data_IF_972125270807
#
_entry.id   IF_972125270807
#
_cell.length_a   1.000
_cell.length_b   1.000
_cell.length_c   1.000
_cell.angle_alpha   90.00
_cell.angle_beta   90.00
_cell.angle_gamma   90.00
#
_symmetry.space_group_name_H-M   'P 1'
#
loop_
_entity.id
_entity.type
_entity.pdbx_description
1 polymer ?
#
# COMPACT_ATOMS: atom_id res chain seq x y z
N UNK A 1 -17.25 -25.00 4.92
CA UNK A 1 -16.96 -25.00 3.79
C UNK A 1 -15.95 -26.44 4.22
N UNK A 2 -16.89 -27.84 4.41
CA UNK A 2 -15.76 -28.90 4.29
C UNK A 2 -16.29 -29.72 2.56
N UNK A 3 -14.91 -29.89 1.87
CA UNK A 3 -14.66 -30.42 0.90
C UNK A 3 -14.77 -29.47 -0.44
N UNK A 4 -14.86 -28.07 -0.38
CA UNK A 4 -14.58 -27.24 -1.30
C UNK A 4 -13.44 -27.44 -2.10
N UNK A 5 -13.51 -26.97 -3.46
CA UNK A 5 -12.28 -26.48 -4.37
C UNK A 5 -12.57 -24.68 -4.44
N UNK A 6 -11.54 -23.95 -4.15
CA UNK A 6 -11.15 -22.83 -4.58
C UNK A 6 -10.28 -22.63 -5.67
N UNK A 7 -10.96 -21.89 -6.93
CA UNK A 7 -9.93 -21.49 -8.09
C UNK A 7 -9.16 -20.16 -7.39
N UNK A 8 -7.33 -20.72 -7.91
CA UNK A 8 -6.88 -19.70 -7.42
C UNK A 8 -5.77 -19.54 -8.79
N UNK A 9 -6.21 -17.74 -9.65
CA UNK A 9 -6.07 -17.85 -10.38
C UNK A 9 -4.60 -18.19 -11.23
N UNK A 10 -3.42 -18.02 -10.45
CA UNK A 10 -2.36 -18.27 -11.47
C UNK A 10 -1.31 -19.86 -10.27
N UNK A 11 -0.82 -20.12 -11.90
CA UNK A 11 0.03 -21.69 -11.56
C UNK A 11 1.00 -21.45 -10.91
N UNK A 12 1.92 -20.32 -11.33
CA UNK A 12 2.89 -19.83 -10.50
C UNK A 12 3.04 -19.79 -9.14
N UNK A 13 1.78 -19.46 -8.46
CA UNK A 13 1.80 -19.78 -7.37
C UNK A 13 2.50 -20.92 -6.14
N UNK A 14 2.05 -22.21 -7.01
CA UNK A 14 2.27 -23.59 -6.47
C UNK A 14 3.54 -24.15 -6.45
N UNK A 15 4.77 -23.34 -7.44
CA UNK A 15 5.83 -23.55 -6.87
C UNK A 15 6.78 -23.42 -6.61
N UNK A 16 6.01 -22.40 -5.06
CA UNK A 16 7.00 -21.88 -4.05
C UNK A 16 5.79 -21.60 -2.92
N UNK A 17 4.94 -22.35 -2.61
CA UNK A 17 4.28 -22.87 -1.56
C UNK A 17 4.87 -23.87 -0.56
N UNK A 18 5.23 -23.53 0.12
CA UNK A 18 5.42 -24.79 1.54
C UNK A 18 4.67 -24.55 1.93
N UNK A 19 3.95 -26.05 2.41
CA UNK A 19 3.55 -26.64 3.86
C UNK A 19 3.82 -25.92 5.02
N UNK A 20 2.96 -26.00 5.67
CA UNK A 20 3.09 -25.65 7.21
C UNK A 20 3.04 -23.97 7.29
N UNK A 21 3.15 -23.27 6.49
CA UNK A 21 2.69 -22.00 6.13
C UNK A 21 1.47 -21.39 5.91
N UNK A 22 0.97 -20.03 6.26
CA UNK A 22 -0.33 -19.90 6.05
C UNK A 22 -0.47 -18.96 5.19
N UNK A 23 -1.49 -18.93 4.70
CA UNK A 23 -2.03 -17.62 3.53
C UNK A 23 -3.13 -17.08 3.94
N UNK A 24 -3.46 -15.48 3.64
CA UNK A 24 -4.76 -14.93 4.32
C UNK A 24 -5.60 -14.44 2.50
N UNK A 25 -6.69 -14.61 3.19
CA UNK A 25 -8.02 -14.56 2.10
C UNK A 25 -8.52 -12.98 2.32
N UNK A 26 -9.21 -11.90 1.50
CA UNK A 26 -9.76 -10.91 2.47
C UNK A 26 -9.31 -9.51 3.37
N UNK A 27 -8.15 -9.72 2.80
CA UNK A 27 -7.15 -9.00 3.80
C UNK A 27 -7.01 -9.02 4.95
N UNK A 28 -6.49 -10.40 5.15
CA UNK A 28 -6.77 -11.09 6.05
C UNK A 28 -7.40 -11.55 7.17
N UNK A 29 -8.93 -11.47 6.65
CA UNK A 29 -9.84 -12.02 6.78
C UNK A 29 -10.13 -13.08 7.60
N UNK A 30 -9.79 -14.20 6.51
CA UNK A 30 -9.60 -15.65 6.46
C UNK A 30 -8.34 -16.26 6.61
N UNK A 31 -8.29 -16.73 7.78
CA UNK A 31 -6.64 -17.46 7.45
C UNK A 31 -6.63 -18.77 7.04
N UNK A 32 -5.98 -18.97 6.73
CA UNK A 32 -5.77 -20.83 6.28
C UNK A 32 -3.61 -21.63 6.16
N UNK A 33 -4.25 -22.24 7.14
CA UNK A 33 -2.77 -23.34 6.70
C UNK A 33 -2.36 -23.98 5.51
N UNK A 34 -1.24 -23.88 4.82
CA UNK A 34 -0.62 -24.92 3.84
C UNK A 34 -0.76 -26.16 4.60
N UNK A 35 -1.47 -27.26 4.11
CA UNK A 35 -1.20 -28.80 4.41
C UNK A 35 -0.16 -29.70 3.72
N UNK A 36 -0.68 -29.71 1.96
CA UNK A 36 0.26 -30.50 1.28
C UNK A 36 0.52 -29.46 -0.18
N UNK A 37 1.01 -29.69 -0.58
CA UNK A 37 1.18 -29.12 -2.41
C UNK A 37 1.52 -29.97 -3.16
N UNK A 38 0.83 -30.12 -4.42
CA UNK A 38 0.71 -30.35 -5.55
C UNK A 38 1.37 -29.78 -7.00
N UNK A 39 1.18 -30.14 -8.02
CA UNK A 39 1.77 -29.82 -9.35
C UNK A 39 0.44 -28.53 -9.49
N UNK A 40 -0.62 -28.91 -9.26
CA UNK A 40 -1.69 -28.12 -9.75
C UNK A 40 -2.98 -27.43 -8.52
N UNK A 41 -2.42 -27.90 -7.73
CA UNK A 41 -3.60 -27.73 -6.26
C UNK A 41 -2.44 -27.66 -5.10
N UNK A 42 -3.49 -27.07 -3.97
CA UNK A 42 -2.63 -27.09 -2.52
C UNK A 42 -3.72 -27.83 -1.20
N UNK A 43 -4.08 -28.38 -0.79
CA UNK A 43 -5.02 -28.67 0.58
C UNK A 43 -4.38 -27.67 1.75
N UNK A 44 -5.56 -27.18 2.07
CA UNK A 44 -5.26 -26.20 3.36
C UNK A 44 -6.66 -26.42 4.08
N UNK A 45 -6.00 -26.29 5.49
CA UNK A 45 -6.84 -26.34 6.49
C UNK A 45 -6.97 -24.65 6.76
N UNK A 46 -8.31 -24.39 7.27
CA UNK A 46 -9.05 -23.34 7.93
C UNK A 46 -9.03 -22.94 9.27
N UNK A 47 -8.28 -21.94 9.67
CA UNK A 47 -7.79 -21.76 11.32
C UNK A 47 -9.03 -20.46 11.62
N UNK A 48 -9.71 -20.44 11.09
CA UNK A 48 -10.36 -19.35 11.89
C UNK A 48 -12.11 -18.76 10.76
N UNK A 49 -12.95 -18.87 10.98
CA UNK A 49 -13.95 -19.15 10.68
C UNK A 49 -14.50 -17.55 9.73
N UNK A 50 -15.06 -17.35 8.68
CA UNK A 50 -15.74 -16.25 7.86
C UNK A 50 -16.41 -16.67 6.89
N UNK A 51 -17.09 -15.83 5.80
CA UNK A 51 -17.63 -16.38 4.68
C UNK A 51 -16.41 -15.28 3.81
N UNK A 52 -16.02 -16.97 2.85
CA UNK A 52 -15.38 -16.20 1.78
C UNK A 52 -16.58 -15.55 0.04
N UNK A 53 -16.06 -14.36 -0.11
CA UNK A 53 -16.60 -13.96 -1.38
C UNK A 53 -15.83 -14.18 -2.55
N UNK A 54 -16.39 -14.26 -3.69
CA UNK A 54 -15.75 -14.14 -4.60
C UNK A 54 -15.05 -12.74 -5.08
N UNK A 55 -14.21 -13.04 -6.01
CA UNK A 55 -13.15 -11.94 -6.37
C UNK A 55 -12.23 -11.61 -5.13
N UNK A 56 -12.17 -12.04 -4.45
CA UNK A 56 -10.80 -11.77 -2.81
C UNK A 56 -9.70 -12.06 -3.03
N UNK A 57 -8.59 -10.53 -3.05
CA UNK A 57 -7.22 -11.45 -2.78
C UNK A 57 -6.58 -12.14 -1.83
N UNK A 58 -5.81 -12.67 -2.49
CA UNK A 58 -4.93 -13.93 -1.43
C UNK A 58 -3.38 -13.59 -1.47
N UNK A 59 -3.18 -13.18 -0.37
CA UNK A 59 -1.67 -13.12 0.63
C UNK A 59 -0.94 -14.05 1.11
N UNK A 60 0.15 -14.34 0.66
CA UNK A 60 1.31 -15.30 0.82
C UNK A 60 1.87 -14.26 1.92
N UNK A 61 1.81 -14.24 3.45
CA UNK A 61 3.11 -13.63 4.02
C UNK A 61 4.42 -13.93 4.03
N UNK A 62 5.07 -13.81 4.01
CA UNK A 62 6.35 -14.51 4.12
C UNK A 62 6.83 -15.44 2.87
N UNK A 63 6.37 -15.49 1.95
CA UNK A 63 6.45 -16.11 0.58
C UNK A 63 7.18 -15.19 -0.05
N UNK A 64 8.03 -15.46 -0.96
CA UNK A 64 8.83 -14.79 -1.86
C UNK A 64 8.24 -14.90 -3.64
N UNK A 65 7.41 -14.51 -3.88
CA UNK A 65 6.98 -14.80 -5.92
C UNK A 65 7.47 -13.84 -6.31
N UNK A 66 8.99 -14.32 -7.24
CA UNK A 66 9.56 -13.60 -8.04
C UNK A 66 8.67 -13.01 -9.07
N UNK A 67 7.89 -12.73 -9.20
CA UNK A 67 6.40 -12.22 -10.25
C UNK A 67 7.23 -10.29 -10.11
N UNK A 68 7.21 -10.34 -11.66
CA UNK A 68 7.64 -8.68 -11.61
C UNK A 68 5.91 -8.35 -11.14
N UNK A 69 5.88 -7.01 -10.69
CA UNK A 69 4.25 -5.95 -10.63
C UNK A 69 4.08 -5.87 -11.67
N UNK A 70 4.38 -5.74 -13.10
CA UNK A 70 3.79 -5.36 -14.20
C UNK A 70 3.56 -6.76 -15.26
N UNK A 71 2.16 -6.62 -15.40
CA UNK A 71 1.84 -8.15 -16.04
C UNK A 71 2.24 -7.81 -17.63
N UNK A 72 1.48 -8.75 -17.89
CA UNK A 72 1.11 -8.34 -20.00
C UNK A 72 -0.26 -7.33 -20.08
N UNK A 73 -1.01 -7.87 -19.03
CA UNK A 73 -2.13 -6.56 -18.92
C UNK A 73 -2.07 -5.50 -19.03
N UNK A 74 -1.01 -5.37 -17.66
CA UNK A 74 -0.79 -3.84 -17.77
C UNK A 74 0.36 -3.31 -18.40
N UNK A 75 1.13 -3.79 -19.38
CA UNK A 75 2.06 -3.63 -20.52
C UNK A 75 1.06 -3.52 -21.76
N UNK A 76 0.22 -3.58 -22.00
CA UNK A 76 -1.27 -3.53 -22.88
C UNK A 76 -1.98 -1.86 -22.45
N UNK A 77 -2.13 -1.95 -21.35
CA UNK A 77 -3.11 -0.78 -21.05
C UNK A 77 -1.79 0.16 -21.07
N UNK A 78 -0.98 0.14 -20.52
CA UNK A 78 0.28 1.71 -20.68
C UNK A 78 0.01 1.81 -22.38
N UNK A 79 -0.31 1.65 -23.33
CA UNK A 79 -0.47 1.71 -24.77
C UNK A 79 -1.71 3.09 -24.74
N UNK A 80 -2.73 2.51 -24.07
CA UNK A 80 -3.97 3.82 -23.44
C UNK A 80 -3.61 4.64 -22.66
N UNK A 81 -2.79 4.31 -21.74
CA UNK A 81 -2.53 5.21 -20.45
C UNK A 81 -1.65 6.35 -21.42
N UNK A 82 -0.50 6.01 -22.29
CA UNK A 82 0.27 7.19 -22.92
C UNK A 82 -0.44 7.96 -23.80
N UNK A 83 -1.25 7.77 -24.06
CA UNK A 83 -2.65 8.33 -25.14
C UNK A 83 -3.20 9.55 -24.44
N UNK A 84 -3.61 9.13 -23.04
CA UNK A 84 -3.78 10.12 -22.06
C UNK A 84 -2.76 11.12 -21.41
N UNK A 85 -3.36 12.60 -21.10
CA UNK A 85 -2.34 13.56 -20.45
C UNK A 85 -2.30 13.14 -19.17
N UNK A 86 -2.04 11.79 -18.83
CA UNK A 86 -1.99 11.98 -17.15
C UNK A 86 -0.19 12.28 -16.52
N UNK A 87 0.02 12.75 -14.92
CA UNK A 87 0.68 13.79 -14.57
C UNK A 87 1.74 12.24 -13.72
N UNK A 88 0.86 11.17 -13.13
CA UNK A 88 1.37 10.44 -12.64
C UNK A 88 0.82 9.02 -12.75
N UNK A 89 1.26 7.88 -13.15
CA UNK A 89 1.29 6.33 -13.10
C UNK A 89 1.74 5.55 -11.41
N UNK A 90 0.81 5.45 -10.65
CA UNK A 90 0.76 4.33 -9.43
C UNK A 90 1.18 3.20 -10.03
N UNK A 91 2.72 2.36 -9.67
CA UNK A 91 2.86 0.96 -9.45
C UNK A 91 2.58 0.18 -8.60
N UNK A 92 1.57 -0.20 -8.18
CA UNK A 92 1.46 -1.56 -7.22
C UNK A 92 2.20 -2.91 -6.93
N UNK A 93 2.89 -2.63 -6.17
CA UNK A 93 3.17 -4.40 -5.36
C UNK A 93 4.95 -3.81 -6.12
N UNK A 94 5.33 -2.94 -5.98
CA UNK A 94 6.55 -2.60 -6.34
C UNK A 94 7.77 -3.44 -4.82
N UNK A 95 8.78 -4.36 -5.17
CA UNK A 95 9.41 -5.13 -4.51
C UNK A 95 10.79 -4.46 -4.43
N UNK A 96 11.24 -3.91 -5.17
CA UNK A 96 12.75 -3.40 -5.88
C UNK A 96 12.94 -2.21 -6.70
N UNK A 97 13.76 -1.77 -6.94
CA UNK A 97 14.33 -0.78 -7.91
C UNK A 97 14.10 -0.88 -9.25
N UNK A 98 14.67 -2.23 -10.05
CA UNK A 98 14.36 -2.49 -10.91
C UNK A 98 12.64 -2.77 -11.52
N UNK A 99 11.56 -2.60 -10.54
CA UNK A 99 10.44 -3.30 -10.96
C UNK A 99 9.96 -1.17 -11.28
N UNK A 100 10.56 0.10 -10.79
CA UNK A 100 10.15 1.09 -11.02
C UNK A 100 10.84 1.41 -12.47
N UNK A 101 12.42 0.91 -12.57
CA UNK A 101 12.87 1.33 -13.84
C UNK A 101 12.44 0.39 -14.82
N UNK A 102 11.98 -0.43 -14.97
CA UNK A 102 11.28 -1.26 -15.76
C UNK A 102 10.04 -0.46 -16.38
N UNK A 103 9.44 -0.11 -15.66
CA UNK A 103 7.79 1.02 -15.90
C UNK A 103 8.40 2.12 -16.65
N UNK A 104 9.34 2.91 -15.77
CA UNK A 104 10.38 4.26 -16.19
C UNK A 104 10.60 3.72 -17.61
N UNK A 105 11.46 2.74 -18.33
CA UNK A 105 11.60 2.52 -19.83
C UNK A 105 10.48 2.26 -20.48
N UNK A 106 9.43 2.02 -20.41
CA UNK A 106 8.24 1.75 -21.19
C UNK A 106 7.00 2.93 -21.03
N UNK A 107 7.15 4.10 -20.28
CA UNK A 107 6.78 5.56 -20.04
C UNK A 107 7.24 6.33 -20.55
N UNK A 108 6.23 7.58 -21.06
CA UNK A 108 7.25 9.09 -21.67
C UNK A 108 7.74 9.14 -20.09
N UNK A 109 8.62 10.60 -20.44
CA UNK A 109 9.64 10.99 -18.93
C UNK A 109 8.76 12.18 -18.23
N UNK A 110 7.68 12.53 -19.02
CA UNK A 110 6.63 13.70 -18.59
C UNK A 110 5.88 12.57 -17.72
N UNK A 111 5.70 11.59 -17.91
CA UNK A 111 4.70 10.80 -16.18
C UNK A 111 5.50 10.18 -15.46
N UNK A 112 4.96 10.67 -14.24
CA UNK A 112 5.73 10.61 -13.13
C UNK A 112 5.66 9.35 -12.59
N UNK A 113 5.94 9.08 -11.95
CA UNK A 113 6.00 7.46 -11.09
C UNK A 113 5.81 7.81 -9.47
N UNK A 114 4.72 6.84 -8.97
CA UNK A 114 4.13 6.88 -7.81
C UNK A 114 4.53 5.31 -7.04
N UNK A 115 5.64 4.97 -6.55
CA UNK A 115 5.59 3.73 -6.30
C UNK A 115 4.63 2.95 -5.28
N UNK A 116 4.26 2.47 -5.15
CA UNK A 116 2.90 1.88 -3.63
C UNK A 116 3.51 0.73 -3.02
N UNK A 117 4.07 1.16 -1.94
CA UNK A 117 4.68 -0.03 -0.99
C UNK A 117 3.68 -0.36 -0.10
N UNK A 118 3.71 -1.71 -0.75
CA UNK A 118 2.28 -3.22 -0.03
C UNK A 118 3.22 -4.11 0.12
N UNK A 119 4.53 -4.26 -0.01
CA UNK A 119 5.68 -5.69 0.51
C UNK A 119 6.27 -5.40 1.05
N UNK A 120 6.75 -5.81 2.40
CA UNK A 120 7.61 -6.31 2.96
C UNK A 120 8.86 -6.12 2.30
N UNK A 121 9.27 -6.91 0.78
CA UNK A 121 10.25 -7.01 0.47
C UNK A 121 10.95 -5.54 -0.18
N UNK A 122 10.02 -4.36 -0.39
CA UNK A 122 10.26 -3.30 -1.23
C UNK A 122 11.22 -2.60 0.43
N UNK A 123 11.13 -2.86 1.28
CA UNK A 123 11.85 -2.57 2.55
C UNK A 123 13.26 -2.68 2.28
N UNK A 124 13.43 -3.90 2.03
CA UNK A 124 14.90 -4.63 1.68
C UNK A 124 15.78 -3.31 0.71
N UNK A 125 14.95 -2.14 0.02
CA UNK A 125 15.76 -2.07 -0.84
C UNK A 125 15.20 -0.69 -1.37
N UNK A 126 14.78 -0.06 0.20
CA UNK A 126 13.50 0.88 0.05
C UNK A 126 13.94 2.40 -0.48
N UNK A 127 15.34 2.54 -0.01
CA UNK A 127 16.30 3.87 -0.26
C UNK A 127 16.59 4.03 -2.19
N UNK A 128 16.70 3.24 -2.86
CA UNK A 128 16.83 3.10 -3.99
C UNK A 128 15.90 2.79 -4.81
N UNK A 129 14.09 2.64 -4.33
CA UNK A 129 13.23 2.61 -4.70
C UNK A 129 12.73 4.14 -4.42
N UNK A 130 13.00 4.96 -3.40
CA UNK A 130 12.69 5.97 -3.43
C UNK A 130 12.71 7.27 -4.21
N UNK A 131 14.64 6.74 -4.50
CA UNK A 131 15.23 7.79 -5.33
C UNK A 131 14.65 7.65 -6.64
N UNK A 132 14.73 6.09 -7.14
CA UNK A 132 14.29 5.74 -8.92
C UNK A 132 12.50 6.04 -9.09
N UNK A 133 11.79 6.59 -7.71
CA UNK A 133 10.37 7.24 -7.53
C UNK A 133 10.26 8.52 -7.95
N UNK A 134 9.31 9.06 -8.40
CA UNK A 134 8.76 10.35 -8.11
C UNK A 134 8.27 11.06 -7.50
N UNK A 135 7.50 9.77 -6.28
CA UNK A 135 6.65 10.31 -5.61
C UNK A 135 6.34 8.43 -4.37
N UNK A 136 6.07 8.37 -3.47
CA UNK A 136 6.04 7.16 -2.77
C UNK A 136 4.36 7.13 -2.29
N UNK A 137 3.84 6.08 -2.86
CA UNK A 137 2.64 5.72 -1.68
C UNK A 137 2.59 4.46 -0.65
N UNK A 138 2.83 4.67 0.74
CA UNK A 138 2.58 3.87 1.88
C UNK A 138 0.97 3.46 1.76
N UNK A 139 0.78 2.24 1.18
CA UNK A 139 -0.44 1.60 0.78
C UNK A 139 -0.58 0.54 2.22
N UNK A 140 -1.14 1.13 2.93
CA UNK A 140 -0.95 0.34 5.07
C UNK A 140 -1.99 -1.19 4.83
N UNK A 141 -3.35 -1.13 4.07
CA UNK A 141 -3.76 -2.22 3.81
C UNK A 141 -3.25 -3.02 3.54
N UNK A 142 -3.10 -3.50 2.15
CA UNK A 142 -2.23 -4.39 2.20
C UNK A 142 -0.89 -4.78 2.30
N UNK A 143 0.39 -3.51 2.36
CA UNK A 143 1.57 -3.33 3.70
C UNK A 143 0.96 -4.17 4.86
N UNK A 144 -0.20 -4.10 5.58
CA UNK A 144 -0.50 -4.58 7.28
C UNK A 144 -1.14 -6.04 7.36
N UNK A 145 -1.51 -5.90 5.75
CA UNK A 145 -1.68 -7.56 5.76
C UNK A 145 -0.39 -8.82 5.92
N UNK A 146 0.46 -8.11 4.97
CA UNK A 146 1.86 -9.03 5.07
C UNK A 146 2.77 -8.62 6.23
N UNK A 147 2.45 -7.72 6.88
CA UNK A 147 3.61 -7.18 8.47
C UNK A 147 2.38 -7.40 9.33
N UNK A 148 3.04 -7.71 10.86
CA UNK A 148 2.44 -7.45 12.11
C UNK A 148 1.59 -6.37 11.75
N UNK A 149 0.64 -6.08 12.93
CA UNK A 149 0.13 -4.59 12.89
C UNK A 149 0.62 -3.75 13.39
N UNK A 150 1.43 -4.36 14.53
CA UNK A 150 2.04 -3.03 15.49
C UNK A 150 3.29 -2.90 14.65
N UNK A 151 4.05 -2.96 13.56
CA UNK A 151 5.56 -3.04 12.97
C UNK A 151 4.74 -1.79 11.90
N UNK A 152 3.69 -1.46 11.44
CA UNK A 152 3.00 -0.72 10.26
C UNK A 152 3.25 0.93 10.64
N UNK A 153 2.86 1.03 11.82
CA UNK A 153 2.78 2.29 12.45
C UNK A 153 4.62 3.01 11.94
N UNK A 154 5.25 1.88 12.61
CA UNK A 154 7.05 2.44 12.43
C UNK A 154 7.48 2.49 11.19
N UNK A 155 7.10 1.44 10.69
CA UNK A 155 7.70 1.37 9.08
C UNK A 155 6.77 2.89 8.46
N UNK A 156 5.79 3.19 8.67
CA UNK A 156 4.97 4.64 7.98
C UNK A 156 5.75 5.74 8.48
N UNK A 157 6.46 5.79 9.61
CA UNK A 157 7.25 6.76 10.50
C UNK A 157 8.30 6.77 9.10
N UNK A 158 8.94 5.40 9.47
CA UNK A 158 10.65 5.45 8.89
C UNK A 158 10.44 5.72 7.29
N UNK A 159 9.32 5.36 6.67
CA UNK A 159 9.38 5.50 4.92
C UNK A 159 9.07 7.04 5.07
N UNK A 160 8.16 8.25 5.69
CA UNK A 160 8.06 9.30 5.92
C UNK A 160 9.25 10.60 5.91
N UNK A 161 10.03 9.68 7.09
CA UNK A 161 11.17 10.16 7.08
C UNK A 161 12.10 10.10 6.10
N UNK A 162 12.47 8.81 5.43
CA UNK A 162 13.28 8.50 4.09
C UNK A 162 12.57 9.35 2.80
N UNK A 163 11.68 9.28 2.36
CA UNK A 163 10.95 10.10 1.58
C UNK A 163 11.26 11.92 1.61
N UNK A 164 11.63 13.00 3.20
CA UNK A 164 11.21 14.08 3.27
C UNK A 164 13.40 14.20 3.23
N UNK A 165 14.08 13.31 3.63
CA UNK A 165 15.36 13.00 3.38
C UNK A 165 16.03 13.45 1.96
N UNK A 166 15.12 13.16 1.13
CA UNK A 166 15.56 12.92 0.00
C UNK A 166 14.61 13.89 -1.16
N UNK A 167 13.76 14.49 -0.44
CA UNK A 167 13.02 15.62 -1.25
C UNK A 167 11.55 15.11 -2.02
N UNK A 168 11.53 13.71 -1.68
CA UNK A 168 10.38 12.96 -2.29
C UNK A 168 9.09 12.95 -1.76
N UNK A 169 7.87 13.32 -2.60
CA UNK A 169 6.68 13.36 -1.49
C UNK A 169 5.93 12.09 -1.51
N UNK A 170 5.43 11.86 -0.09
CA UNK A 170 4.78 10.71 0.55
C UNK A 170 3.40 11.07 0.48
N UNK A 171 2.74 9.75 0.46
CA UNK A 171 1.11 9.75 0.36
C UNK A 171 1.13 8.50 1.44
N UNK A 172 0.25 8.85 2.18
CA UNK A 172 -0.28 7.75 3.48
C UNK A 172 -1.43 7.30 2.36
N UNK A 173 -1.74 6.30 2.17
CA UNK A 173 -3.05 5.65 1.97
C UNK A 173 -3.76 4.16 2.73
N UNK A 174 -4.71 4.40 2.64
CA UNK A 174 -5.61 3.01 3.19
C UNK A 174 -5.68 3.23 4.69
N UNK A 175 -6.90 3.24 5.22
CA UNK A 175 -8.01 2.67 6.51
C UNK A 175 -7.31 4.17 6.93
N UNK A 176 -7.54 4.75 6.74
CA UNK A 176 -7.88 6.77 7.04
C UNK A 176 -8.73 6.83 8.07
N UNK A 177 -9.98 6.58 6.81
CA UNK A 177 -11.23 7.07 7.80
C UNK A 177 -12.57 5.83 7.67
N UNK A 178 -11.67 4.78 7.81
CA UNK A 178 -12.59 3.68 7.39
C UNK A 178 -14.11 3.28 7.89
N UNK A 179 -14.10 3.63 9.00
CA UNK A 179 -15.36 3.67 9.47
C UNK A 179 -16.74 4.61 9.01
N UNK A 180 -16.49 5.54 7.88
CA UNK A 180 -16.84 6.41 7.56
C UNK A 180 -17.34 5.87 6.06
N UNK A 181 -16.87 4.47 5.71
CA UNK A 181 -17.81 3.84 4.65
C UNK A 181 -19.41 3.53 5.30
N UNK A 182 -19.77 3.91 6.38
CA UNK A 182 -20.35 3.16 7.00
C UNK A 182 -21.02 4.21 8.43
N UNK A 183 -20.65 5.35 8.60
CA UNK A 183 -20.69 5.95 9.56
C UNK A 183 -20.65 7.34 8.97
N UNK A 184 -21.36 8.47 9.65
CA UNK A 184 -21.13 9.79 9.26
C UNK A 184 -20.22 10.81 9.75
N UNK A 185 -19.28 10.12 11.00
CA UNK A 185 -17.99 10.43 11.62
C UNK A 185 -17.21 9.54 11.61
N UNK A 186 -15.86 9.78 11.83
CA UNK A 186 -14.91 9.03 12.06
C UNK A 186 -14.98 8.68 13.83
N UNK A 187 -14.00 7.62 13.78
CA UNK A 187 -13.27 7.39 15.23
C UNK A 187 -12.43 8.72 15.60
N UNK A 188 -12.58 8.34 16.98
CA UNK A 188 -11.24 9.14 17.57
C UNK A 188 -10.06 8.51 17.28
N UNK A 189 -9.83 7.27 16.91
CA UNK A 189 -8.60 6.57 16.75
C UNK A 189 -8.12 7.14 15.35
N UNK A 190 -8.91 6.71 14.09
CA UNK A 190 -9.02 7.13 12.79
C UNK A 190 -8.38 8.92 12.69
N UNK A 191 -8.80 9.57 13.46
CA UNK A 191 -8.63 11.01 13.76
C UNK A 191 -7.52 11.61 14.09
N UNK A 192 -6.73 10.58 15.39
CA UNK A 192 -5.31 10.48 15.60
C UNK A 192 -4.83 9.95 14.68
N UNK A 193 -5.37 8.78 13.83
CA UNK A 193 -4.02 8.22 12.99
C UNK A 193 -3.99 9.23 11.39
N UNK A 194 -5.02 10.01 10.89
CA UNK A 194 -4.77 10.80 10.29
C UNK A 194 -3.78 12.44 10.40
N UNK A 195 -3.76 12.85 11.97
CA UNK A 195 -3.03 13.97 12.27
C UNK A 195 -1.68 13.19 12.58
N UNK A 196 -1.72 12.41 13.37
CA UNK A 196 0.03 11.48 13.08
C UNK A 196 0.49 11.63 11.94
N UNK A 197 -0.22 10.91 10.81
CA UNK A 197 1.01 11.20 9.57
C UNK A 197 1.01 12.63 8.90
N UNK A 198 0.07 13.35 9.78
CA UNK A 198 1.01 14.74 9.26
C UNK A 198 1.47 15.25 10.18
N UNK A 199 1.92 14.98 11.33
CA UNK A 199 2.82 15.25 12.03
C UNK A 199 3.69 14.81 11.86
N UNK A 200 4.04 13.15 11.07
CA UNK A 200 5.20 12.78 10.92
C UNK A 200 5.64 12.98 9.57
N UNK A 201 5.01 14.02 8.71
CA UNK A 201 5.76 14.84 7.40
C UNK A 201 5.04 13.87 6.45
N UNK A 202 3.79 13.51 6.55
CA UNK A 202 3.42 13.01 4.82
C UNK A 202 2.94 14.94 4.14
N UNK A 203 3.60 14.41 2.78
CA UNK A 203 2.85 15.00 2.16
C UNK A 203 1.02 15.34 1.51
N UNK A 204 0.54 13.90 1.59
CA UNK A 204 -0.27 13.93 0.98
C UNK A 204 -1.21 12.69 1.95
N UNK A 205 -2.67 12.30 2.07
CA UNK A 205 -3.13 11.37 2.85
C UNK A 205 -4.69 11.10 1.71
N UNK A 206 -4.56 9.91 2.05
CA UNK A 206 -5.67 9.51 0.41
C UNK A 206 -6.85 8.37 0.87
N UNK A 207 -8.08 8.88 0.61
CA UNK A 207 -8.95 8.15 0.76
C UNK A 207 -9.56 6.93 0.01
N UNK A 208 -10.23 5.87 0.10
CA UNK A 208 -10.21 5.18 -0.69
C UNK A 208 -11.77 4.38 -0.57
N UNK A 209 -11.85 3.61 0.13
CA UNK A 209 -13.65 3.26 0.06
C UNK A 209 -14.89 4.04 0.76
N UNK A 210 -13.97 4.90 1.70
CA UNK A 210 -14.83 6.12 2.16
C UNK A 210 -15.44 6.74 1.27
N UNK A 211 -14.71 7.43 -0.14
CA UNK A 211 -15.44 8.30 -1.18
C UNK A 211 -15.81 7.26 -1.87
N UNK A 212 -15.38 6.19 -2.62
CA UNK A 212 -15.79 5.37 -3.80
C UNK A 212 -17.16 4.55 -3.37
N UNK A 213 -17.19 4.05 -2.58
CA UNK A 213 -18.38 2.67 -2.47
C UNK A 213 -19.24 3.36 -1.17
N UNK A 214 -18.50 4.53 -0.01
CA UNK A 214 -18.71 5.04 1.45
C UNK A 214 -20.44 5.96 0.97
N UNK A 215 -21.04 5.42 2.15
CA UNK A 215 -22.05 6.22 2.57
C UNK A 215 -22.04 7.48 2.67
N UNK A 216 -20.96 7.99 2.87
CA UNK A 216 -20.58 9.75 3.18
C UNK A 216 -19.53 10.40 2.79
N UNK A 217 -19.51 10.29 1.55
CA UNK A 217 -18.20 10.91 0.97
C UNK A 217 -17.84 11.94 1.20
N UNK A 218 -19.00 13.19 1.08
CA UNK A 218 -18.56 14.48 1.35
C UNK A 218 -17.94 14.54 2.94
N UNK A 219 -18.42 14.05 3.58
CA UNK A 219 -18.47 13.89 4.62
C UNK A 219 -17.07 13.84 5.50
N UNK A 220 -16.45 12.42 4.31
CA UNK A 220 -15.03 11.63 4.75
C UNK A 220 -14.11 12.61 4.03
N UNK A 221 -14.54 13.70 3.15
CA UNK A 221 -13.24 14.48 2.68
C UNK A 221 -13.57 16.32 3.82
N UNK A 222 -14.72 16.37 4.00
CA UNK A 222 -14.91 17.01 4.99
C UNK A 222 -14.00 17.06 6.81
N UNK A 223 -13.90 15.62 7.02
CA UNK A 223 -14.01 15.15 8.29
C UNK A 223 -12.02 15.14 7.79
N UNK A 224 -10.97 14.62 6.68
CA UNK A 224 -10.67 14.84 6.50
C UNK A 224 -9.63 15.93 6.21
N UNK A 225 -10.04 16.93 5.65
CA UNK A 225 -9.54 18.36 5.31
C UNK A 225 -9.56 19.22 7.23
N UNK A 226 -10.80 18.85 7.91
CA UNK A 226 -10.45 19.42 9.17
C UNK A 226 -9.57 19.00 10.33
N UNK A 227 -9.30 17.80 9.55
CA UNK A 227 -8.60 17.14 10.78
C UNK A 227 -6.80 17.64 10.15
N UNK A 228 -6.71 17.42 9.42
CA UNK A 228 -5.08 18.03 8.34
C UNK A 228 -5.30 19.26 8.56
N UNK A 229 -6.42 20.06 8.93
CA UNK A 229 -5.55 22.00 8.99
C UNK A 229 -5.78 21.84 10.79
N UNK A 230 -6.30 21.55 11.34
CA UNK A 230 -6.04 21.42 13.14
C UNK A 230 -4.93 21.05 13.18
N UNK A 231 -3.91 19.74 12.65
CA UNK A 231 -2.85 19.46 12.79
C UNK A 231 -1.64 20.77 12.28
N UNK A 232 -1.77 20.97 11.39
CA UNK A 232 -0.96 22.28 10.27
C UNK A 232 -1.02 23.04 11.43
N UNK A 233 -2.49 23.81 11.80
CA UNK A 233 -2.40 25.08 12.98
C UNK A 233 -1.92 24.84 14.01
N UNK A 234 -1.69 23.11 14.44
CA UNK A 234 -1.13 22.98 15.79
C UNK A 234 0.51 23.56 15.37
N UNK A 235 0.96 22.67 14.62
CA UNK A 235 2.44 22.38 13.82
C UNK A 235 3.06 24.16 14.14
N UNK A 236 2.11 25.00 12.99
CA UNK A 236 2.44 26.46 13.24
C UNK A 236 2.65 26.99 14.49
N UNK A 237 1.75 26.71 15.68
CA UNK A 237 1.85 27.62 17.01
C UNK A 237 3.24 26.52 18.01
N UNK A 238 3.05 25.26 17.19
CA UNK A 238 4.18 24.33 17.71
C UNK A 238 5.09 23.52 17.10
N UNK A 239 6.06 24.56 16.33
CA UNK A 239 6.83 23.67 15.81
C UNK A 239 7.55 22.40 15.33
N UNK A 240 8.30 21.99 16.82
CA UNK A 240 8.35 20.96 17.78
C UNK A 240 8.03 19.68 17.87
N UNK A 241 6.29 19.85 17.84
CA UNK A 241 5.45 18.71 17.83
C UNK A 241 5.05 18.04 15.93
N UNK A 242 5.91 19.01 15.11
CA UNK A 242 5.95 18.54 13.54
C UNK A 242 6.92 17.76 13.30
N UNK A 243 7.13 17.32 11.83
CA UNK A 243 8.03 16.86 11.48
C UNK A 243 9.39 17.53 11.73
N UNK A 244 10.36 16.47 12.25
CA UNK A 244 11.91 16.94 12.54
C UNK A 244 12.54 17.75 11.26
N UNK A 245 13.17 18.69 11.72
CA UNK A 245 14.11 19.60 10.35
C UNK A 245 15.42 18.17 10.33
N UNK A 246 15.16 17.73 9.53
CA UNK A 246 16.41 16.68 8.47
C UNK A 246 16.92 17.55 7.82
N UNK A 247 18.50 17.00 8.10
CA UNK A 247 19.51 17.34 7.01
C UNK A 247 18.82 17.07 5.72
N UNK A 248 18.58 18.08 4.39
CA UNK A 248 18.33 17.18 3.27
C UNK A 248 19.36 16.85 2.96
N UNK A 249 19.60 15.79 2.17
CA UNK A 249 20.72 15.32 1.57
C UNK A 249 20.81 16.21 0.28
N UNK A 250 21.67 16.82 -0.31
CA UNK A 250 21.94 17.46 -1.25
C UNK A 250 21.75 16.82 -2.36
N UNK A 251 20.59 16.46 -2.79
CA UNK A 251 20.48 15.93 -4.30
C UNK A 251 21.21 16.57 -5.30
N UNK A 252 22.57 16.41 -5.69
CA UNK A 252 22.94 16.94 -7.26
C UNK A 252 21.86 16.26 -8.27
N UNK A 253 20.96 17.27 -8.51
CA UNK A 253 19.91 17.34 -9.67
C UNK A 253 20.63 18.43 -10.57
N UNK A 254 20.76 17.27 -11.60
CA UNK A 254 21.94 17.46 -12.92
C UNK A 254 21.08 17.42 -13.62
#
# INVERSE_FOLDING_TARGET
IRDSCIPVPSKLIFSNLIPDKTFLIDDGKLVFKILKVFDENFEAEIINSGMLKSKKGINFPNLDFNISPLTEKDKKDLHFIKEQKLDYIALSFVQKTSDVLELRSLISSDIKIISKIEKPQALKDIDNIIRASDAVMIARGDLGVELSPQEVPTIQKQLIQNCRKVGKPVIVATQMLESMVNLPSPTRAEASDVAGAVFDGADAVMLSAETSIGNYPEEAVTYMNSIIQSSEDHIKKFPNDGPSKLDIEESNYH
#
